data_IF_978523809393
#
_entry.id   IF_978523809393
#
_cell.length_a   1.000
_cell.length_b   1.000
_cell.length_c   1.000
_cell.angle_alpha   90.00
_cell.angle_beta   90.00
_cell.angle_gamma   90.00
#
_symmetry.space_group_name_H-M   'P 1'
#
loop_
_entity.id
_entity.type
_entity.pdbx_description
1 polymer ?
#
# COMPACT_ATOMS: atom_id res chain seq x y z
N UNK A 1 3.02 -14.77 8.03
CA UNK A 1 3.38 -15.30 6.51
C UNK A 1 2.61 -16.20 6.06
N UNK A 2 2.06 -16.32 5.20
CA UNK A 2 1.92 -17.71 4.08
C UNK A 2 2.82 -18.33 3.36
N UNK A 3 3.17 -19.59 4.02
CA UNK A 3 4.22 -19.95 3.25
C UNK A 3 3.60 -20.87 2.02
N UNK A 4 4.54 -20.35 0.82
CA UNK A 4 3.90 -20.86 -0.70
C UNK A 4 4.37 -22.39 -0.88
N UNK A 5 3.17 -22.95 -1.12
CA UNK A 5 2.98 -24.40 -1.48
C UNK A 5 2.28 -24.75 -2.53
N UNK A 6 3.17 -25.43 -3.73
CA UNK A 6 3.18 -25.09 -4.81
C UNK A 6 2.39 -26.50 -5.10
N UNK A 7 2.08 -27.54 -4.66
CA UNK A 7 1.73 -28.62 -4.54
C UNK A 7 -0.11 -28.40 -4.06
N UNK A 8 0.17 -27.63 -3.25
CA UNK A 8 -1.42 -27.15 -2.62
C UNK A 8 -2.12 -26.07 -3.97
N UNK A 9 -1.24 -25.17 -4.07
CA UNK A 9 -2.02 -24.01 -5.12
C UNK A 9 -2.23 -24.86 -6.40
N UNK A 10 -1.38 -25.48 -7.10
CA UNK A 10 -1.44 -26.47 -8.14
C UNK A 10 -2.22 -27.89 -7.88
N UNK A 11 -2.35 -28.31 -7.15
CA UNK A 11 -3.39 -29.43 -6.42
C UNK A 11 -2.71 -31.03 -7.17
N UNK A 12 -1.61 -30.93 -7.12
CA UNK A 12 -0.57 -31.89 -7.43
C UNK A 12 -0.22 -32.80 -6.39
N UNK A 13 0.27 -33.98 -6.27
CA UNK A 13 0.27 -35.08 -5.59
C UNK A 13 1.76 -34.70 -5.53
N UNK A 14 1.89 -34.52 -3.80
CA UNK A 14 3.69 -34.40 -3.78
C UNK A 14 4.73 -35.92 -3.83
N UNK A 15 3.76 -36.85 -3.91
CA UNK A 15 4.38 -38.51 -3.97
C UNK A 15 4.36 -38.35 -5.38
N UNK A 16 3.99 -37.79 -6.44
CA UNK A 16 4.15 -37.74 -7.76
C UNK A 16 5.50 -38.02 -8.54
N UNK A 17 6.79 -38.35 -9.02
CA UNK A 17 7.97 -38.24 -9.35
C UNK A 17 7.80 -36.80 -10.70
N UNK A 18 9.07 -36.14 -10.35
CA UNK A 18 9.10 -34.91 -11.19
C UNK A 18 8.71 -34.57 -12.62
N UNK A 19 9.05 -35.77 -13.56
CA UNK A 19 8.15 -35.72 -14.61
C UNK A 19 6.93 -36.03 -14.85
N UNK A 20 6.71 -36.34 -13.70
CA UNK A 20 4.88 -36.13 -14.00
C UNK A 20 4.42 -34.85 -13.40
N UNK A 21 4.80 -34.29 -12.72
CA UNK A 21 4.41 -33.05 -11.93
C UNK A 21 4.95 -32.17 -13.31
N UNK A 22 5.94 -31.94 -14.06
CA UNK A 22 6.09 -31.14 -15.20
C UNK A 22 4.95 -31.45 -16.01
N UNK A 23 4.55 -32.40 -16.97
CA UNK A 23 3.82 -32.80 -17.28
C UNK A 23 2.68 -32.30 -16.91
N UNK A 24 1.93 -32.37 -15.99
CA UNK A 24 0.77 -32.28 -15.08
C UNK A 24 0.78 -30.39 -15.30
N UNK A 25 1.66 -29.75 -14.76
CA UNK A 25 1.74 -28.57 -14.96
C UNK A 25 1.65 -27.89 -16.53
N UNK A 26 2.59 -28.99 -17.61
CA UNK A 26 2.41 -28.22 -18.66
C UNK A 26 1.45 -28.59 -19.43
N UNK A 27 0.16 -29.25 -18.83
CA UNK A 27 -1.23 -29.45 -19.18
C UNK A 27 -2.17 -28.35 -19.06
N UNK A 28 -1.56 -27.83 -17.08
CA UNK A 28 -2.44 -26.78 -16.54
C UNK A 28 -2.51 -25.45 -17.59
N UNK A 29 -0.81 -25.34 -18.01
CA UNK A 29 -0.59 -23.85 -18.63
C UNK A 29 -1.02 -23.95 -19.74
N UNK A 30 -1.10 -25.00 -21.13
CA UNK A 30 -2.05 -25.26 -21.95
C UNK A 30 -2.81 -24.69 -21.73
N UNK A 31 -3.99 -24.84 -20.88
CA UNK A 31 -5.26 -24.49 -20.92
C UNK A 31 -5.58 -23.14 -20.11
N UNK A 32 -4.33 -22.42 -19.84
CA UNK A 32 -4.81 -21.01 -19.08
C UNK A 32 -4.40 -20.07 -20.02
N UNK A 33 -5.41 -19.56 -19.93
CA UNK A 33 -5.52 -18.26 -21.14
C UNK A 33 -4.82 -17.00 -20.64
N UNK A 34 -4.85 -16.86 -18.98
CA UNK A 34 -4.07 -15.23 -18.75
C UNK A 34 -2.37 -15.32 -18.46
N UNK A 35 -1.54 -14.69 -18.91
CA UNK A 35 -0.42 -14.45 -19.45
C UNK A 35 0.25 -14.64 -18.02
N UNK A 36 -0.08 -14.33 -16.80
CA UNK A 36 0.35 -14.32 -15.43
C UNK A 36 -0.03 -15.81 -15.04
N UNK A 37 -1.25 -16.16 -14.78
CA UNK A 37 -1.38 -17.72 -14.53
C UNK A 37 -0.15 -18.79 -15.22
N UNK A 38 0.42 -18.53 -16.54
CA UNK A 38 0.99 -19.11 -17.69
C UNK A 38 2.46 -18.81 -16.47
N UNK A 39 2.79 -17.71 -16.54
CA UNK A 39 4.45 -17.62 -16.03
C UNK A 39 4.81 -17.76 -14.43
N UNK A 40 3.18 -18.26 -13.81
CA UNK A 40 3.39 -18.40 -12.41
C UNK A 40 3.32 -20.44 -12.29
N UNK A 41 2.97 -21.12 -13.12
CA UNK A 41 2.97 -22.16 -14.35
C UNK A 41 4.34 -22.73 -14.47
N UNK A 42 5.46 -21.56 -15.28
CA UNK A 42 6.58 -22.35 -15.73
C UNK A 42 7.21 -21.89 -14.74
N UNK A 43 7.07 -20.99 -13.57
CA UNK A 43 8.05 -21.23 -12.28
C UNK A 43 7.80 -22.46 -11.10
N UNK A 44 6.39 -22.80 -11.13
CA UNK A 44 6.55 -24.09 -10.73
C UNK A 44 6.75 -25.55 -11.43
N UNK A 45 6.57 -25.53 -12.73
CA UNK A 45 6.95 -26.63 -13.29
C UNK A 45 9.22 -26.52 -13.27
N UNK A 46 9.63 -25.09 -13.21
CA UNK A 46 10.70 -24.99 -13.31
C UNK A 46 11.78 -25.56 -11.94
N UNK A 47 10.78 -25.76 -10.97
CA UNK A 47 11.01 -25.89 -9.59
C UNK A 47 10.76 -27.62 -9.31
N UNK A 48 9.52 -28.20 -9.72
CA UNK A 48 8.30 -29.00 -9.34
C UNK A 48 9.55 -30.56 -10.05
N UNK A 49 9.46 -29.61 -11.50
CA UNK A 49 9.88 -30.65 -12.96
C UNK A 49 11.31 -31.08 -12.81
N UNK A 50 12.10 -30.16 -12.15
CA UNK A 50 13.64 -30.80 -12.32
C UNK A 50 13.56 -31.73 -10.52
N UNK A 51 14.30 -32.80 -10.39
CA UNK A 51 14.83 -33.18 -9.18
C UNK A 51 15.38 -32.45 -8.34
N UNK A 52 16.29 -32.32 -8.97
CA UNK A 52 17.63 -31.34 -7.48
C UNK A 52 16.48 -29.93 -6.80
N UNK A 53 16.25 -29.39 -7.63
CA UNK A 53 15.51 -28.08 -7.31
C UNK A 53 14.15 -28.54 -6.34
N UNK A 54 13.40 -29.61 -6.94
CA UNK A 54 12.85 -29.90 -5.86
C UNK A 54 12.87 -30.35 -4.58
N UNK A 55 14.09 -31.37 -4.86
CA UNK A 55 14.41 -31.57 -3.25
C UNK A 55 14.85 -30.53 -2.23
N UNK A 56 15.56 -29.94 -2.74
CA UNK A 56 15.60 -28.45 -2.06
C UNK A 56 14.50 -27.68 -1.52
N UNK A 57 13.05 -27.18 -2.37
CA UNK A 57 11.96 -26.80 -2.57
C UNK A 57 11.45 -27.77 -1.33
N UNK A 58 11.45 -29.39 -1.08
CA UNK A 58 10.90 -30.01 -0.44
C UNK A 58 11.39 -29.88 1.13
N UNK A 59 13.06 -29.95 1.33
CA UNK A 59 13.62 -29.44 1.97
C UNK A 59 13.22 -28.34 2.59
N UNK A 60 12.87 -27.09 2.46
CA UNK A 60 12.22 -25.69 3.12
C UNK A 60 11.16 -25.98 3.31
N UNK A 61 10.00 -26.82 3.13
CA UNK A 61 9.23 -26.85 3.20
C UNK A 61 8.45 -28.05 4.45
N UNK A 62 9.60 -28.42 4.80
CA UNK A 62 9.86 -29.69 5.79
C UNK A 62 10.41 -29.25 6.89
N UNK A 63 10.97 -28.16 7.39
CA UNK A 63 12.00 -27.46 8.11
C UNK A 63 10.64 -26.05 8.99
N UNK A 64 10.61 -26.32 9.82
CA UNK A 64 9.34 -25.57 10.51
C UNK A 64 10.78 -24.15 10.78
N UNK A 65 11.59 -24.45 10.64
CA UNK A 65 12.89 -22.93 11.40
C UNK A 65 12.85 -22.36 9.92
N UNK A 66 12.56 -22.63 8.66
CA UNK A 66 13.18 -22.30 7.54
C UNK A 66 12.73 -21.23 7.36
N UNK A 67 13.08 -20.01 6.93
CA UNK A 67 12.44 -18.85 6.60
C UNK A 67 11.21 -18.87 5.59
N UNK A 68 10.14 -18.35 5.48
CA UNK A 68 8.81 -18.22 4.84
C UNK A 68 9.44 -18.47 3.08
N UNK A 69 8.24 -19.66 2.60
CA UNK A 69 8.53 -19.68 1.51
C UNK A 69 8.24 -18.37 0.17
N UNK A 70 8.67 -17.28 -0.21
CA UNK A 70 8.48 -16.34 -0.52
C UNK A 70 8.48 -16.21 -1.87
N UNK A 71 7.66 -15.31 -3.45
CA UNK A 71 7.84 -15.45 -4.67
C UNK A 71 9.78 -15.15 -4.63
N UNK A 72 10.28 -14.39 -4.16
CA UNK A 72 11.48 -13.87 -4.09
C UNK A 72 12.51 -15.33 -4.20
N UNK A 73 11.98 -16.29 -3.44
CA UNK A 73 12.56 -17.68 -3.11
C UNK A 73 12.28 -18.63 -4.05
N UNK A 74 11.08 -19.06 -4.72
CA UNK A 74 10.79 -19.27 -5.93
C UNK A 74 11.54 -19.36 -6.98
N UNK A 75 11.64 -17.77 -6.93
CA UNK A 75 12.65 -16.60 -8.17
C UNK A 75 13.79 -17.81 -7.99
N UNK A 76 14.63 -17.59 -6.76
CA UNK A 76 15.63 -18.15 -7.13
C UNK A 76 15.93 -19.45 -7.36
N UNK A 77 14.86 -20.24 -6.96
CA UNK A 77 14.61 -21.52 -7.11
C UNK A 77 14.70 -22.30 -8.20
N UNK A 78 14.04 -21.06 -9.17
CA UNK A 78 13.35 -21.73 -10.22
C UNK A 78 14.79 -21.09 -11.27
N UNK A 79 15.90 -20.82 -10.54
CA UNK A 79 17.46 -19.95 -11.56
C UNK A 79 17.17 -19.01 -12.35
N UNK A 80 16.25 -18.12 -11.68
CA UNK A 80 15.73 -16.65 -12.26
C UNK A 80 16.82 -15.46 -11.50
N UNK A 81 17.63 -14.66 -12.11
CA UNK A 81 17.80 -13.85 -11.62
C UNK A 81 16.67 -13.00 -10.40
N UNK A 82 16.70 -13.18 -8.92
CA UNK A 82 15.99 -12.79 -7.74
C UNK A 82 15.66 -11.13 -8.31
N UNK A 83 14.81 -10.53 -8.44
CA UNK A 83 14.81 -9.10 -8.39
C UNK A 83 15.33 -8.68 -7.08
N UNK A 84 16.78 -7.84 -7.29
CA UNK A 84 17.63 -7.40 -6.56
C UNK A 84 17.00 -7.10 -5.29
N UNK A 85 16.95 -7.27 -3.69
CA UNK A 85 17.02 -6.86 -2.47
C UNK A 85 17.28 -5.32 -2.95
N UNK A 86 16.42 -4.50 -2.66
CA UNK A 86 16.72 -2.89 -2.31
C UNK A 86 17.85 -2.98 -1.22
N UNK A 87 18.67 -2.41 -1.64
CA UNK A 87 20.32 -2.74 -0.61
C UNK A 87 19.14 -1.59 0.49
N UNK A 88 19.96 -1.37 1.70
CA UNK A 88 19.37 -0.74 2.77
C UNK A 88 20.58 0.14 2.75
N UNK A 89 20.26 1.81 2.14
CA UNK A 89 21.06 2.69 2.38
C UNK A 89 22.07 2.85 3.53
N UNK A 90 23.05 2.89 3.08
CA UNK A 90 24.08 3.31 5.02
C UNK A 90 23.70 4.94 5.33
N UNK A 91 23.14 4.61 6.10
CA UNK A 91 22.85 5.94 7.20
C UNK A 91 24.17 6.95 7.59
N UNK A 92 24.04 8.17 6.86
CA UNK A 92 24.88 8.53 7.21
C UNK A 92 24.70 9.00 8.99
N UNK A 93 25.85 8.75 9.33
CA UNK A 93 26.34 9.10 10.79
C UNK A 93 25.84 10.52 11.53
N UNK A 94 25.47 10.94 13.00
CA UNK A 94 24.97 12.56 13.38
C UNK A 94 26.45 12.46 14.15
N UNK A 95 27.03 13.48 13.75
CA UNK A 95 28.25 14.12 14.75
C UNK A 95 27.64 15.73 14.49
N UNK A 96 26.52 16.16 15.42
CA UNK A 96 25.91 17.06 16.23
C UNK A 96 25.10 17.09 16.76
N UNK A 97 25.30 16.63 18.00
CA UNK A 97 24.41 16.59 19.34
C UNK A 97 24.97 17.19 20.36
N UNK A 98 25.14 18.20 20.46
CA UNK A 98 25.62 18.82 22.07
C UNK A 98 25.61 20.58 21.82
N UNK A 99 24.30 21.08 21.43
CA UNK A 99 24.15 22.63 21.84
C UNK A 99 22.90 22.30 22.31
N UNK A 100 21.98 21.40 22.70
CA UNK A 100 20.03 21.80 22.91
C UNK A 100 19.75 20.87 23.91
N UNK A 101 20.55 21.11 25.02
CA UNK A 101 20.30 20.53 26.55
C UNK A 101 20.10 21.67 27.13
N UNK A 102 20.37 23.03 27.42
CA UNK A 102 20.64 23.75 28.32
C UNK A 102 19.16 24.89 28.66
N UNK A 103 18.42 24.91 27.56
CA UNK A 103 17.19 25.73 26.84
C UNK A 103 15.99 25.25 27.68
N UNK A 104 15.54 23.86 28.04
CA UNK A 104 14.32 23.62 28.50
C UNK A 104 14.35 23.50 30.45
N UNK A 105 15.43 23.95 30.35
CA UNK A 105 15.29 23.60 31.83
C UNK A 105 14.78 24.72 32.96
N UNK A 106 14.17 25.98 32.23
CA UNK A 106 14.30 27.41 32.73
C UNK A 106 12.80 27.59 32.78
N UNK A 107 12.43 27.24 31.63
CA UNK A 107 10.45 27.68 31.09
C UNK A 107 9.72 26.51 32.23
N UNK A 108 10.08 25.32 32.81
CA UNK A 108 9.67 24.51 34.00
C UNK A 108 8.83 24.69 35.17
N UNK A 109 9.31 26.06 35.38
CA UNK A 109 9.46 26.72 37.22
C UNK A 109 8.36 27.91 37.45
N UNK A 110 7.81 27.71 35.89
CA UNK A 110 6.72 28.82 35.87
C UNK A 110 5.39 28.88 36.04
N UNK A 111 5.22 27.67 35.78
CA UNK A 111 3.31 26.78 35.85
C UNK A 111 3.05 26.13 36.85
N UNK A 112 3.70 25.84 38.05
CA UNK A 112 2.77 26.16 39.35
C UNK A 112 2.54 27.32 40.05
N UNK A 113 1.82 27.90 39.85
CA UNK A 113 1.44 29.08 41.16
C UNK A 113 -0.22 29.80 40.26
N UNK A 114 -1.25 29.47 40.65
CA UNK A 114 -2.40 29.04 40.81
C UNK A 114 -3.46 28.48 40.10
N UNK A 115 -4.20 27.71 40.77
CA UNK A 115 -5.72 27.06 40.86
C UNK A 115 -5.83 26.43 41.93
N UNK A 116 -6.22 27.82 43.11
CA UNK A 116 -7.01 27.71 43.95
C UNK A 116 -7.74 28.82 44.39
N UNK A 117 -9.23 29.24 44.03
CA UNK A 117 -10.56 28.32 44.49
C UNK A 117 -11.44 28.45 43.98
N UNK A 118 -12.26 27.61 43.90
CA UNK A 118 -13.94 27.62 43.71
C UNK A 118 -14.43 26.00 43.80
N UNK A 119 -15.38 25.32 44.67
CA UNK A 119 -15.84 26.44 45.73
C UNK A 119 -17.03 25.73 44.81
N UNK A 120 -18.11 25.26 45.57
CA UNK A 120 -19.77 24.84 45.63
C UNK A 120 -19.96 23.39 44.93
N UNK A 121 -20.24 22.88 47.00
CA UNK A 121 -21.38 21.06 46.88
C UNK A 121 -22.44 21.74 46.14
N UNK A 122 -23.32 20.85 45.69
CA UNK A 122 -24.73 19.97 46.24
C UNK A 122 -25.10 18.94 46.30
N UNK A 123 -25.79 17.94 47.08
CA UNK A 123 -26.28 16.71 47.12
C UNK A 123 -27.10 16.11 46.77
N UNK A 124 -27.42 15.00 46.44
CA UNK A 124 -28.20 14.34 45.45
C UNK A 124 -28.35 12.99 45.87
N UNK A 125 -28.59 12.63 46.89
CA UNK A 125 -28.74 10.75 47.23
C UNK A 125 -29.19 9.39 46.59
N UNK A 126 -28.78 8.47 46.55
CA UNK A 126 -29.90 7.12 46.80
C UNK A 126 -30.06 6.48 45.51
N UNK A 127 -29.78 5.35 44.87
CA UNK A 127 -29.85 4.08 45.03
C UNK A 127 -29.24 3.03 44.78
N UNK A 128 -28.48 2.13 45.68
CA UNK A 128 -28.40 0.78 45.29
C UNK A 128 -29.30 -0.24 44.51
N UNK A 129 -28.60 -0.80 43.19
CA UNK A 129 -29.26 -2.01 43.18
C UNK A 129 -28.57 -3.11 42.73
N UNK A 130 -28.51 -4.35 42.93
CA UNK A 130 -27.81 -5.81 42.95
C UNK A 130 -26.96 -6.37 41.64
N UNK A 131 -26.02 -7.03 42.09
CA UNK A 131 -25.32 -7.34 41.45
C UNK A 131 -26.13 -8.56 40.70
N UNK A 132 -25.26 -8.83 39.20
CA UNK A 132 -25.73 -10.03 38.36
C UNK A 132 -24.00 -10.65 37.70
N UNK A 133 -23.01 -11.51 38.52
CA UNK A 133 -21.46 -11.68 37.70
C UNK A 133 -21.68 -12.72 36.12
N UNK A 134 -21.66 -11.84 35.35
CA UNK A 134 -21.89 -11.90 33.85
C UNK A 134 -20.11 -11.96 33.34
N UNK A 135 -19.73 -13.49 32.82
CA UNK A 135 -19.00 -14.48 32.30
C UNK A 135 -18.11 -13.08 31.37
N UNK A 136 -17.05 -13.69 32.21
CA UNK A 136 -15.48 -12.98 31.46
C UNK A 136 -15.79 -13.21 30.14
N UNK A 137 -15.87 -12.72 28.89
CA UNK A 137 -15.97 -12.75 27.61
C UNK A 137 -14.59 -12.63 26.90
N UNK A 138 -13.74 -12.85 26.92
CA UNK A 138 -12.45 -13.50 26.29
C UNK A 138 -12.66 -12.86 25.03
N UNK A 139 -13.02 -11.71 24.97
CA UNK A 139 -12.97 -11.22 22.83
C UNK A 139 -11.36 -11.64 22.55
N UNK A 140 -10.96 -12.48 22.29
CA UNK A 140 -9.46 -12.65 21.42
C UNK A 140 -10.12 -11.49 20.06
N UNK A 141 -9.17 -10.49 20.65
CA UNK A 141 -8.84 -9.62 18.81
C UNK A 141 -8.28 -10.60 18.00
N UNK A 142 -9.33 -11.15 17.13
CA UNK A 142 -8.52 -11.50 15.67
C UNK A 142 -7.99 -10.77 15.67
N UNK A 143 -6.90 -10.70 15.06
CA UNK A 143 -6.37 -9.88 14.48
C UNK A 143 -6.74 -9.98 12.85
N UNK A 144 -7.54 -9.67 12.89
CA UNK A 144 -8.24 -9.62 10.77
C UNK A 144 -7.00 -9.54 10.18
N UNK A 145 -6.01 -10.52 9.43
CA UNK A 145 -5.08 -10.70 8.81
C UNK A 145 -5.52 -10.08 7.57
N UNK A 146 -5.25 -9.09 6.80
CA UNK A 146 -5.28 -7.91 6.18
C UNK A 146 -5.60 -8.76 4.58
N UNK A 147 -6.60 -9.14 3.90
CA UNK A 147 -5.90 -10.05 2.32
C UNK A 147 -5.15 -8.91 1.80
N UNK A 148 -4.04 -10.16 1.04
CA UNK A 148 -2.78 -9.90 0.69
C UNK A 148 -4.24 -9.64 -1.17
N UNK A 149 -3.90 -9.01 -1.86
CA UNK A 149 -4.24 -9.02 -3.11
C UNK A 149 -3.10 -8.86 -4.06
N UNK A 150 -3.13 -9.66 -4.86
CA UNK A 150 -2.05 -9.41 -6.38
C UNK A 150 -2.52 -9.22 -7.83
N UNK A 151 -4.01 -8.58 -7.68
CA UNK A 151 -4.54 -8.69 -8.57
C UNK A 151 -5.69 -7.79 -8.95
N UNK A 152 -5.71 -6.88 -8.98
CA UNK A 152 -7.22 -6.07 -8.94
C UNK A 152 -7.87 -5.50 -10.64
N UNK A 153 -8.82 -6.26 -10.49
CA UNK A 153 -9.88 -6.67 -12.29
C UNK A 153 -11.01 -5.26 -11.77
N UNK A 154 -10.85 -4.23 -12.81
CA UNK A 154 -12.02 -3.30 -12.88
C UNK A 154 -12.88 -3.86 -13.51
N UNK A 155 -13.95 -4.14 -13.16
CA UNK A 155 -15.32 -4.26 -13.89
C UNK A 155 -16.31 -3.30 -13.20
N UNK A 156 -16.92 -2.52 -14.19
CA UNK A 156 -18.26 -2.19 -14.23
C UNK A 156 -19.16 -3.30 -14.07
N UNK A 157 -20.54 -2.72 -13.56
CA UNK A 157 -21.38 -3.79 -13.34
C UNK A 157 -22.04 -4.71 -14.53
N UNK A 158 -21.21 -4.53 -15.88
CA UNK A 158 -21.20 -4.85 -16.55
C UNK A 158 -20.29 -6.27 -17.09
N UNK A 159 -20.28 -7.61 -16.79
CA UNK A 159 -19.58 -8.58 -17.40
C UNK A 159 -19.18 -8.70 -18.18
N UNK A 160 -19.56 -8.23 -18.99
CA UNK A 160 -18.70 -8.31 -20.59
C UNK A 160 -17.30 -6.81 -20.91
N UNK A 161 -17.55 -6.09 -19.84
CA UNK A 161 -15.99 -5.79 -20.11
C UNK A 161 -14.64 -6.20 -19.83
N UNK A 162 -14.32 -6.35 -21.10
CA UNK A 162 -12.78 -6.75 -20.68
C UNK A 162 -11.58 -5.06 -21.23
N UNK A 163 -10.73 -4.76 -20.07
CA UNK A 163 -10.07 -4.03 -19.88
C UNK A 163 -9.33 -3.96 -21.22
N UNK A 164 -9.10 -2.98 -21.52
CA UNK A 164 -8.00 -2.97 -23.07
C UNK A 164 -6.84 -2.69 -22.86
N UNK A 165 -6.71 -2.78 -21.33
CA UNK A 165 -5.21 -2.52 -20.96
C UNK A 165 -4.94 -2.73 -19.42
N UNK A 166 -3.73 -2.96 -18.97
CA UNK A 166 -3.56 -2.89 -17.91
C UNK A 166 -2.05 -2.74 -17.30
N UNK A 167 -1.99 -2.56 -16.35
CA UNK A 167 -1.04 -1.66 -15.50
C UNK A 167 0.04 -2.33 -14.74
N UNK A 168 1.00 -2.65 -14.68
CA UNK A 168 2.39 -2.98 -14.05
C UNK A 168 2.89 -1.83 -13.55
N UNK A 169 2.92 -2.09 -11.89
CA UNK A 169 3.25 -1.42 -11.22
C UNK A 169 5.01 -1.56 -11.30
N UNK A 170 5.65 -0.21 -11.49
CA UNK A 170 7.12 -0.20 -11.56
C UNK A 170 7.82 0.01 -10.15
N UNK A 171 6.88 0.81 -9.54
CA UNK A 171 8.10 1.73 -8.69
C UNK A 171 6.59 2.44 -7.67
N UNK A 172 6.70 2.09 -6.30
CA UNK A 172 6.33 3.27 -5.06
C UNK A 172 7.18 4.45 -4.59
N UNK A 173 6.45 5.20 -4.06
CA UNK A 173 6.86 6.55 -3.30
C UNK A 173 6.04 6.31 -2.05
N UNK A 174 6.53 6.05 -0.95
CA UNK A 174 6.22 5.98 0.72
C UNK A 174 6.06 7.86 0.65
N UNK A 175 4.93 8.20 1.23
CA UNK A 175 4.98 9.86 1.72
C UNK A 175 5.11 10.10 2.93
N UNK A 176 4.76 8.89 4.07
CA UNK A 176 4.66 9.34 5.34
C UNK A 176 5.43 9.74 5.99
N UNK A 177 6.95 9.49 5.59
CA UNK A 177 8.32 10.66 6.15
C UNK A 177 7.70 12.22 5.90
N UNK A 178 6.93 12.32 4.64
CA UNK A 178 7.20 13.89 4.18
C UNK A 178 6.13 14.68 4.97
N UNK A 179 4.69 13.51 4.59
CA UNK A 179 3.49 14.74 5.49
C UNK A 179 3.91 14.41 6.40
N UNK A 180 4.74 13.33 7.52
CA UNK A 180 4.41 14.27 8.98
C UNK A 180 5.65 14.78 9.00
N UNK A 181 7.24 15.27 8.10
CA UNK A 181 7.18 16.09 8.40
C UNK A 181 6.98 18.04 8.31
N UNK A 182 5.57 17.64 7.54
CA UNK A 182 4.77 18.65 6.62
C UNK A 182 3.84 18.61 8.42
N UNK A 183 3.69 17.97 9.03
CA UNK A 183 2.93 18.44 10.11
C UNK A 183 1.10 17.68 9.99
N UNK A 184 1.01 17.26 9.25
CA UNK A 184 -0.06 15.73 9.07
C UNK A 184 0.03 14.66 9.89
N UNK A 185 -0.83 14.99 10.90
CA UNK A 185 -0.87 13.89 12.18
C UNK A 185 -2.45 12.95 11.69
N UNK A 186 -2.73 13.39 10.31
CA UNK A 186 -3.86 12.03 10.78
C UNK A 186 -3.78 10.71 10.78
N UNK A 187 -4.11 9.94 10.74
CA UNK A 187 -4.61 8.68 10.70
C UNK A 187 -4.85 7.96 9.36
N UNK A 188 -6.22 8.39 8.61
CA UNK A 188 -6.68 7.94 7.53
C UNK A 188 -6.55 8.43 6.43
N UNK A 189 -5.56 8.10 5.79
CA UNK A 189 -5.48 8.85 4.66
C UNK A 189 -6.73 8.33 3.46
N UNK A 190 -7.27 9.08 2.81
CA UNK A 190 -7.83 8.73 1.39
C UNK A 190 -9.21 7.67 1.99
N UNK A 191 -9.45 7.71 3.36
CA UNK A 191 -11.42 7.08 3.42
C UNK A 191 -12.08 8.44 2.60
N UNK A 192 -13.45 7.63 2.23
CA UNK A 192 -14.19 8.50 1.28
C UNK A 192 -14.78 9.99 2.11
N UNK A 193 -14.52 10.42 3.19
CA UNK A 193 -15.09 11.47 4.05
C UNK A 193 -14.26 12.44 4.36
N UNK A 194 -13.23 12.45 4.30
CA UNK A 194 -12.23 13.33 5.06
C UNK A 194 -10.80 13.57 4.26
N UNK A 195 -10.08 12.72 3.48
CA UNK A 195 -8.87 13.57 2.84
C UNK A 195 -8.84 12.71 1.72
N UNK A 196 -8.56 13.47 0.69
CA UNK A 196 -8.69 13.10 -0.70
C UNK A 196 -7.47 13.73 -1.08
N UNK A 197 -6.15 12.87 -1.56
CA UNK A 197 -5.27 13.06 -2.62
C UNK A 197 -5.44 13.21 -3.38
N UNK A 198 -5.84 14.34 -4.66
CA UNK A 198 -5.74 14.30 -5.69
C UNK A 198 -4.62 14.37 -6.64
N UNK A 199 -4.35 13.89 -7.77
CA UNK A 199 -3.30 14.13 -8.24
C UNK A 199 -3.41 15.04 -9.60
N UNK A 200 -2.68 16.42 -8.62
CA UNK A 200 -3.70 18.07 -9.48
C UNK A 200 -3.11 17.78 -11.04
N UNK A 201 -1.60 17.57 -11.45
CA UNK A 201 -1.03 17.92 -12.64
C UNK A 201 -0.03 16.92 -12.81
N UNK A 202 0.24 16.65 -14.22
CA UNK A 202 1.99 17.09 -14.44
C UNK A 202 2.35 18.52 -15.21
N UNK A 203 3.22 18.80 -14.50
CA UNK A 203 3.81 19.89 -15.15
C UNK A 203 4.82 19.66 -16.34
N UNK A 204 5.19 20.85 -17.25
CA UNK A 204 6.07 21.19 -18.56
C UNK A 204 7.14 19.70 -18.08
N UNK A 205 8.08 20.13 -17.06
CA UNK A 205 8.98 19.50 -16.89
C UNK A 205 8.60 18.16 -16.89
N UNK A 206 7.45 17.38 -16.56
CA UNK A 206 7.14 15.56 -16.23
C UNK A 206 7.12 15.83 -14.48
N UNK A 207 7.04 16.96 -13.99
CA UNK A 207 7.27 16.61 -12.51
C UNK A 207 5.34 16.64 -12.18
N UNK A 208 5.05 15.49 -11.16
CA UNK A 208 3.86 15.28 -10.54
C UNK A 208 3.43 16.07 -9.64
N UNK A 209 2.12 16.93 -9.55
CA UNK A 209 2.33 18.11 -8.27
C UNK A 209 0.97 16.78 -7.66
N UNK A 210 1.21 17.07 -6.27
CA UNK A 210 0.04 15.86 -5.52
C UNK A 210 -0.58 17.34 -4.20
N UNK A 211 -1.96 17.25 -4.51
CA UNK A 211 -1.86 18.38 -3.08
C UNK A 211 -3.08 17.43 -2.05
N UNK A 212 -3.65 17.32 -1.38
CA UNK A 212 -4.68 17.18 -0.22
C UNK A 212 -4.68 18.32 0.50
N UNK A 213 -6.37 18.19 1.44
CA UNK A 213 -5.84 19.19 2.26
C UNK A 213 -6.92 18.39 3.58
N UNK A 214 -6.35 18.67 4.52
CA UNK A 214 -6.79 18.20 6.17
C UNK A 214 -8.03 18.54 6.29
N UNK A 215 -9.12 18.25 6.92
CA UNK A 215 -10.57 18.83 7.26
C UNK A 215 -10.28 18.56 9.18
N UNK A 216 -8.87 17.88 9.44
CA UNK A 216 -9.73 17.24 10.89
C UNK A 216 -8.78 18.36 11.45
N UNK A 217 -8.36 19.80 10.67
CA UNK A 217 -7.36 20.65 12.19
C UNK A 217 -8.77 21.72 12.53
N UNK A 218 -8.73 21.62 13.96
CA UNK A 218 -9.62 21.71 14.81
C UNK A 218 -10.73 23.37 14.01
N UNK A 219 -11.78 22.95 13.68
CA UNK A 219 -13.05 24.52 13.49
C UNK A 219 -12.52 24.87 11.95
N UNK A 220 -13.67 24.21 11.00
CA UNK A 220 -13.36 24.66 9.54
C UNK A 220 -12.67 26.11 9.12
N UNK A 221 -12.05 26.37 10.01
CA UNK A 221 -11.60 27.97 9.90
C UNK A 221 -9.65 27.98 9.12
N UNK A 222 -9.16 26.74 10.03
CA UNK A 222 -7.54 26.63 9.64
C UNK A 222 -7.78 25.30 8.76
N UNK A 223 -7.98 24.97 7.70
CA UNK A 223 -7.81 23.96 7.02
C UNK A 223 -6.83 23.88 6.17
N UNK A 224 -5.20 22.68 6.27
CA UNK A 224 -4.04 23.07 6.03
C UNK A 224 -4.58 22.66 5.01
N UNK A 225 -3.61 23.13 3.17
CA UNK A 225 -3.49 22.49 2.55
C UNK A 225 -1.97 21.95 2.44
N UNK A 226 -1.55 20.97 1.14
CA UNK A 226 0.17 19.79 1.14
C UNK A 226 0.06 20.15 0.18
N UNK A 227 0.82 20.44 -0.61
CA UNK A 227 1.86 19.76 -1.70
C UNK A 227 2.92 19.93 -2.09
N UNK A 228 3.35 18.29 -2.63
CA UNK A 228 4.09 17.53 -3.07
C UNK A 228 4.63 17.90 -4.50
N UNK A 229 5.74 18.00 -4.67
CA UNK A 229 6.03 18.14 -6.32
C UNK A 229 7.20 16.75 -6.40
N UNK A 230 6.74 15.96 -7.19
CA UNK A 230 7.66 14.76 -7.29
C UNK A 230 8.24 14.73 -9.11
N UNK A 231 9.56 13.99 -8.73
CA UNK A 231 9.74 13.64 -10.44
C UNK A 231 9.05 12.04 -10.90
N UNK A 232 9.28 12.45 -12.41
CA UNK A 232 8.79 11.40 -12.77
C UNK A 232 9.67 9.74 -12.03
N UNK A 233 10.93 9.80 -11.76
CA UNK A 233 11.23 9.03 -11.09
C UNK A 233 11.15 8.48 -9.63
N UNK A 234 9.65 9.04 -9.26
CA UNK A 234 9.46 9.28 -7.66
C UNK A 234 10.32 9.67 -6.60
N UNK A 235 11.03 10.91 -6.96
CA UNK A 235 11.57 11.75 -5.71
C UNK A 235 11.13 12.82 -5.34
N UNK A 236 11.03 13.25 -4.53
CA UNK A 236 10.43 14.15 -3.85
C UNK A 236 11.18 15.92 -3.96
N UNK A 237 10.90 16.54 -4.85
CA UNK A 237 11.61 17.98 -5.47
C UNK A 237 10.87 18.80 -3.99
N UNK A 238 9.96 19.15 -3.28
CA UNK A 238 9.40 20.30 -2.91
C UNK A 238 8.55 19.81 -2.26
N UNK A 239 8.12 20.32 -0.98
CA UNK A 239 7.17 20.00 -0.20
C UNK A 239 6.64 20.71 1.02
N UNK A 240 5.07 21.36 0.81
CA UNK A 240 5.27 22.72 1.14
C UNK A 240 3.60 22.11 1.79
N UNK A 241 3.34 23.26 3.37
CA UNK A 241 2.17 23.21 3.61
C UNK A 241 1.13 24.38 3.89
N UNK A 242 0.65 24.88 3.49
CA UNK A 242 -0.29 26.34 3.39
C UNK A 242 -1.36 26.42 3.71
N UNK A 243 -2.46 27.40 4.62
CA UNK A 243 -3.74 27.28 4.37
C UNK A 243 -4.86 26.85 3.36
N UNK A 244 -5.70 26.79 3.47
CA UNK A 244 -6.71 26.30 2.58
C UNK A 244 -7.02 27.62 1.23
N UNK A 245 -7.33 29.32 1.87
CA UNK A 245 -7.06 29.99 1.24
C UNK A 245 -6.35 30.44 0.21
N UNK A 246 -4.80 29.53 0.36
CA UNK A 246 -3.42 29.43 -0.68
C UNK A 246 -3.29 28.56 -1.81
N UNK A 247 -4.77 27.88 -1.72
CA UNK A 247 -4.21 26.75 -2.69
C UNK A 247 -4.46 26.98 -3.88
N UNK A 248 -5.01 27.94 -4.56
CA UNK A 248 -5.35 28.46 -5.89
C UNK A 248 -3.73 29.01 -6.52
N UNK A 249 -2.60 30.03 -5.47
CA UNK A 249 -1.52 30.16 -5.46
C UNK A 249 -0.01 29.07 -5.86
N UNK A 250 -0.67 28.04 -4.68
CA UNK A 250 0.82 26.93 -4.51
C UNK A 250 0.21 26.31 -6.04
N UNK A 251 -1.04 26.08 -6.48
CA UNK A 251 -0.91 24.90 -7.59
C UNK A 251 -0.34 25.77 -8.91
N UNK A 252 0.80 24.69 -9.72
CA UNK A 252 1.12 25.54 -10.93
C UNK A 252 0.39 25.39 -11.77
N UNK A 253 0.13 26.22 -13.15
CA UNK A 253 -0.66 26.34 -14.06
C UNK A 253 -0.90 25.66 -15.23
N UNK A 254 -1.46 24.13 -14.71
CA UNK A 254 -1.21 23.55 -16.67
C UNK A 254 -1.91 22.55 -16.93
N UNK A 255 -1.83 22.10 -17.44
CA UNK A 255 -2.30 20.41 -18.33
C UNK A 255 -3.11 19.61 -16.95
N UNK A 256 -4.26 19.87 -16.94
CA UNK A 256 -5.10 18.62 -16.40
C UNK A 256 -4.68 17.28 -16.75
N UNK A 257 -4.56 16.72 -16.30
CA UNK A 257 -4.59 15.37 -16.94
C UNK A 257 -5.50 14.19 -17.30
N UNK A 258 -5.64 13.87 -18.49
CA UNK A 258 -6.67 13.85 -19.22
C UNK A 258 -7.69 12.07 -18.90
N UNK A 259 -8.54 12.36 -18.54
CA UNK A 259 -9.38 11.03 -18.57
C UNK A 259 -9.35 9.70 -19.30
N UNK A 260 -8.31 9.51 -20.07
CA UNK A 260 -7.60 8.79 -20.80
C UNK A 260 -7.40 7.31 -20.24
N UNK A 261 -7.08 7.48 -19.16
CA UNK A 261 -7.13 6.27 -18.12
C UNK A 261 -8.00 6.02 -16.76
N UNK A 262 -9.65 5.99 -17.40
CA UNK A 262 -10.52 5.52 -16.77
C UNK A 262 -10.70 3.96 -16.20
N UNK A 263 -10.07 3.33 -16.86
CA UNK A 263 -10.24 2.03 -16.63
C UNK A 263 -9.08 1.13 -17.25
N UNK A 264 -8.15 0.64 -16.13
CA UNK A 264 -7.14 -0.41 -16.35
C UNK A 264 -6.94 -1.23 -15.17
N UNK A 265 -6.37 -2.50 -15.49
CA UNK A 265 -6.66 -3.69 -14.77
C UNK A 265 -4.90 -3.61 -13.71
N UNK A 266 -4.87 -3.44 -12.59
CA UNK A 266 -3.82 -3.12 -12.16
C UNK A 266 -3.18 -4.86 -11.81
N UNK A 267 -1.97 -5.02 -12.10
CA UNK A 267 -1.36 -6.24 -12.13
C UNK A 267 0.08 -5.79 -11.67
N UNK A 268 0.15 -6.33 -9.70
CA UNK A 268 0.77 -5.89 -9.00
C UNK A 268 2.01 -6.84 -8.58
N UNK A 269 2.89 -6.78 -8.59
CA UNK A 269 4.05 -7.59 -7.84
C UNK A 269 4.04 -7.39 -6.28
N UNK A 270 3.73 -5.88 -6.13
CA UNK A 270 3.54 -5.25 -4.75
C UNK A 270 2.01 -5.33 -4.11
N UNK A 271 1.85 -5.42 -2.49
CA UNK A 271 1.10 -5.44 -1.71
C UNK A 271 0.37 -4.22 -2.23
N UNK A 272 -0.99 -4.06 -2.78
CA UNK A 272 -1.90 -3.02 -2.81
C UNK A 272 -2.66 -2.68 -1.54
N UNK A 273 -3.14 -1.79 -0.69
CA UNK A 273 -3.78 -1.58 0.80
C UNK A 273 -5.35 -2.35 0.59
N UNK A 274 -5.87 -3.37 1.10
CA UNK A 274 -6.96 -3.92 1.28
C UNK A 274 -7.98 -2.38 1.39
N UNK A 275 -7.79 -1.27 1.87
CA UNK A 275 -8.75 -0.17 1.97
C UNK A 275 -9.27 0.12 0.66
N UNK A 276 -8.24 0.07 -0.03
CA UNK A 276 -7.76 0.56 -2.47
C UNK A 276 -8.65 -0.92 -2.39
N UNK A 277 -9.20 -1.74 -2.10
CA UNK A 277 -9.82 -3.04 -2.90
C UNK A 277 -10.90 -3.27 -1.94
N UNK A 278 -12.08 -3.51 -3.19
CA UNK A 278 -13.39 -4.09 -2.58
C UNK A 278 -13.67 -5.36 -3.82
N UNK A 279 -13.66 -6.10 -2.45
CA UNK A 279 -13.85 -7.83 -3.27
C UNK A 279 -15.62 -7.77 -2.81
N UNK A 280 -16.32 -7.94 -3.92
CA UNK A 280 -17.78 -8.15 -3.85
C UNK A 280 -18.22 -9.17 -5.66
N UNK A 281 -18.89 -10.39 -4.83
CA UNK A 281 -19.13 -11.62 -5.94
C UNK A 281 -18.15 -12.35 -6.43
N UNK A 282 -16.96 -12.19 -6.01
CA UNK A 282 -15.92 -12.73 -6.37
C UNK A 282 -14.97 -12.13 -7.50
N UNK A 283 -15.31 -10.68 -7.35
CA UNK A 283 -14.85 -9.41 -8.41
C UNK A 283 -13.83 -8.79 -7.27
N UNK A 284 -12.89 -8.38 -7.85
CA UNK A 284 -11.59 -7.97 -6.83
C UNK A 284 -12.10 -6.26 -7.93
N UNK A 285 -12.33 -4.80 -7.20
CA UNK A 285 -12.15 -3.67 -8.18
C UNK A 285 -11.28 -3.02 -6.82
N UNK A 286 -10.35 -2.69 -7.21
CA UNK A 286 -9.38 -1.23 -6.84
C UNK A 286 -9.83 0.21 -7.44
N UNK A 287 -9.84 0.83 -6.42
CA UNK A 287 -10.55 2.14 -6.13
C UNK A 287 -9.12 3.00 -6.48
N UNK A 288 -8.72 4.00 -7.45
CA UNK A 288 -7.97 4.92 -7.33
C UNK A 288 -8.58 6.40 -7.23
N UNK A 289 -8.05 7.17 -6.15
CA UNK A 289 -8.60 8.30 -5.82
C UNK A 289 -8.20 9.70 -7.35
N UNK A 290 -7.14 8.82 -7.57
CA UNK A 290 -6.66 9.55 -9.06
C UNK A 290 -5.62 8.65 -9.48
N UNK A 291 -5.32 9.10 -10.56
CA UNK A 291 -5.01 8.49 -11.98
C UNK A 291 -4.43 9.66 -12.68
N UNK A 292 -3.52 9.67 -13.65
CA UNK A 292 -2.85 10.84 -14.24
C UNK A 292 -2.04 10.33 -15.25
N UNK A 293 -2.11 10.19 -16.37
CA UNK A 293 -0.92 10.31 -17.33
C UNK A 293 0.66 10.74 -16.82
N UNK A 294 1.76 10.05 -17.26
CA UNK A 294 2.54 10.27 -16.95
C UNK A 294 3.18 11.14 -18.33
N UNK A 295 4.70 11.79 -18.64
CA UNK A 295 5.40 12.52 -19.69
C UNK A 295 4.84 11.30 -21.23
N UNK A 296 4.57 9.74 -20.83
CA UNK A 296 4.35 9.09 -22.22
C UNK A 296 3.52 8.46 -21.55
N UNK A 297 2.85 7.94 -22.83
CA UNK A 297 1.19 7.41 -22.73
C UNK A 297 1.05 6.44 -22.59
N UNK A 298 2.27 5.53 -22.21
CA UNK A 298 2.61 4.07 -21.56
C UNK A 298 2.80 4.28 -19.91
N UNK A 299 3.09 5.76 -19.63
CA UNK A 299 2.95 5.67 -17.87
C UNK A 299 2.20 6.58 -17.13
N UNK A 300 1.63 5.78 -15.90
CA UNK A 300 0.71 6.33 -15.34
C UNK A 300 0.96 6.45 -13.95
N UNK A 301 0.72 7.30 -12.84
CA UNK A 301 0.36 7.61 -11.69
C UNK A 301 -0.43 7.75 -10.93
N UNK A 302 -0.58 6.78 -9.83
CA UNK A 302 -1.98 6.91 -8.79
C UNK A 302 -1.45 6.93 -7.79
N UNK A 303 -3.18 7.21 -7.14
CA UNK A 303 -2.61 7.26 -5.33
C UNK A 303 -4.10 6.33 -4.96
N UNK A 304 -3.92 5.33 -3.95
CA UNK A 304 -4.80 4.71 -3.61
C UNK A 304 -5.81 4.64 -1.96
N UNK A 305 -6.89 4.77 -2.06
CA UNK A 305 -7.01 4.85 -0.65
C UNK A 305 -6.41 4.27 0.52
N UNK A 306 -6.30 4.81 1.59
CA UNK A 306 -5.80 4.34 2.65
C UNK A 306 -4.48 3.74 2.56
N UNK A 307 -3.59 4.67 1.68
CA UNK A 307 -2.04 4.74 1.48
C UNK A 307 -1.55 6.14 1.24
N UNK A 308 -0.67 6.57 2.00
CA UNK A 308 0.40 7.59 1.33
C UNK A 308 1.02 6.85 0.52
N UNK A 309 0.63 6.62 -0.49
CA UNK A 309 1.67 6.09 -1.59
C UNK A 309 1.19 6.52 -3.16
N UNK A 310 2.38 6.52 -3.86
CA UNK A 310 1.71 7.52 -5.07
C UNK A 310 2.63 5.84 -5.70
N UNK A 311 1.94 5.59 -6.61
CA UNK A 311 2.39 4.16 -7.36
C UNK A 311 2.99 5.00 -8.89
N UNK A 312 3.86 4.48 -9.84
CA UNK A 312 4.16 4.34 -10.80
C UNK A 312 3.90 3.50 -11.46
N UNK A 313 2.92 3.28 -12.75
CA UNK A 313 2.93 2.36 -13.45
C UNK A 313 3.20 1.95 -14.99
N UNK A 314 3.55 1.21 -15.59
CA UNK A 314 3.70 1.25 -17.33
C UNK A 314 1.95 0.39 -17.54
N UNK A 315 1.46 1.16 -18.51
CA UNK A 315 0.31 0.67 -19.07
C UNK A 315 0.60 -0.34 -20.52
N UNK A 316 0.46 -1.40 -20.21
CA UNK A 316 0.04 -2.33 -21.18
C UNK A 316 -0.92 -2.99 -21.61
N UNK A 317 -0.73 -2.27 -23.22
CA UNK A 317 -2.38 -2.39 -24.29
C UNK A 317 -2.46 -3.51 -24.55
N UNK A 318 -3.61 -4.66 -25.10
CA UNK A 318 -3.74 -5.77 -25.20
C UNK A 318 -3.90 -5.46 -26.57
N UNK A 319 -2.93 -6.22 -27.18
CA UNK A 319 -3.10 -6.18 -28.91
C UNK A 319 -4.51 -6.80 -29.57
#
# INVERSE_FOLDING_TARGET
MSDLDLYAIHNLDRRAPSPDLAAQLTAQRNGAADPIARQRLDVARAILGDPQRRQAYDAQLADPQAPPITEAVLAGLAGRPAPAPDKPAPFAQPRVLAAVAAALGVLLVIVVSAVACSGGDDDGDSSRDAATPGTTSTLTTEQTKTPTVYSAEYRVDDASFVPSAAMRIDATLDLEATVRKLGYDGTDFGLRDSSHISLNRVTESGNIELAWCDPSFAGAKNIRCFVVTITPELKVLNDVSFPEAELGAHKSKGATVSDKYAYVRVTSGDRLPTKAITVKGGYTKAEALSLVAGASDDVAYFVVPGALKVYKATVVWAD
#
